data_IF_793338449297
#
_entry.id   IF_793338449297
#
_cell.length_a   1.000
_cell.length_b   1.000
_cell.length_c   1.000
_cell.angle_alpha   90.00
_cell.angle_beta   90.00
_cell.angle_gamma   90.00
#
_symmetry.space_group_name_H-M   'P 1'
#
loop_
_entity.id
_entity.type
_entity.pdbx_description
1 polymer ?
#
# COMPACT_ATOMS: atom_id res chain seq x y z
N UNK A 1 10.71 -7.27 10.13
CA UNK A 1 10.51 -6.55 8.54
C UNK A 1 11.19 -4.66 8.65
N UNK A 2 11.47 -4.67 7.29
CA UNK A 2 11.75 -3.65 7.72
C UNK A 2 11.15 -3.17 5.96
N UNK A 3 10.10 -1.59 6.48
CA UNK A 3 9.77 -1.07 5.15
C UNK A 3 10.44 0.37 4.68
N UNK A 4 10.91 0.48 3.57
CA UNK A 4 11.28 1.44 2.96
C UNK A 4 10.59 2.85 2.92
N UNK A 5 9.27 3.00 2.62
CA UNK A 5 8.31 3.61 2.89
C UNK A 5 8.64 4.48 4.67
N UNK A 6 8.93 3.59 5.59
CA UNK A 6 9.08 3.91 7.05
C UNK A 6 10.36 4.78 7.36
N UNK A 7 11.35 4.40 6.36
CA UNK A 7 12.89 5.03 6.72
C UNK A 7 13.04 6.43 5.54
N UNK A 8 12.08 6.43 5.02
CA UNK A 8 11.81 7.10 4.13
C UNK A 8 10.97 8.33 4.69
N UNK A 9 10.45 8.07 5.11
CA UNK A 9 9.08 8.82 5.75
C UNK A 9 8.92 9.37 7.10
N UNK A 10 9.30 10.04 7.84
CA UNK A 10 9.35 9.97 9.28
C UNK A 10 7.50 9.75 9.99
N UNK A 11 7.70 9.33 11.41
CA UNK A 11 6.37 8.93 11.65
C UNK A 11 5.42 9.84 11.63
N UNK A 12 5.71 11.58 12.06
CA UNK A 12 4.85 12.89 11.84
C UNK A 12 4.45 12.86 10.51
N UNK A 13 4.98 12.73 9.39
CA UNK A 13 4.91 12.58 8.02
C UNK A 13 3.81 11.71 8.02
N UNK A 14 4.08 10.14 7.97
CA UNK A 14 3.04 9.29 7.42
C UNK A 14 1.85 9.76 8.18
N UNK A 15 1.71 9.90 9.48
CA UNK A 15 0.42 10.19 10.46
C UNK A 15 0.02 10.91 9.89
N UNK A 16 0.15 12.17 9.71
CA UNK A 16 -0.64 13.55 8.93
C UNK A 16 -0.86 13.49 7.69
N UNK A 17 -0.35 12.66 6.72
CA UNK A 17 -0.66 12.12 5.26
C UNK A 17 -1.90 10.71 5.61
N UNK A 18 -1.67 10.17 6.55
CA UNK A 18 -2.98 9.23 6.55
C UNK A 18 -3.87 9.60 6.68
N UNK A 19 -3.73 10.35 7.76
CA UNK A 19 -5.15 11.16 8.40
C UNK A 19 -6.00 11.86 7.56
N UNK A 20 -5.04 13.15 6.53
CA UNK A 20 -5.70 13.17 5.43
C UNK A 20 -6.35 12.98 4.35
N UNK A 21 -5.77 11.52 3.62
CA UNK A 21 -6.39 10.82 3.43
C UNK A 21 -7.59 9.83 3.76
N UNK A 22 -7.24 9.89 4.62
CA UNK A 22 -8.83 9.11 5.61
C UNK A 22 -10.25 10.19 5.87
N UNK A 23 -9.49 11.54 6.03
CA UNK A 23 -10.74 12.82 6.11
C UNK A 23 -11.41 12.54 4.48
N UNK A 24 -10.53 12.73 3.41
CA UNK A 24 -11.03 13.08 2.07
C UNK A 24 -11.55 11.36 1.61
N UNK A 25 -11.62 10.54 1.94
CA UNK A 25 -11.93 9.21 1.21
C UNK A 25 -12.49 8.31 2.11
N UNK A 26 -13.16 8.45 2.94
CA UNK A 26 -14.02 8.00 4.46
C UNK A 26 -13.87 6.54 4.37
N UNK A 27 -14.63 6.15 2.91
CA UNK A 27 -15.24 4.71 2.37
C UNK A 27 -13.82 3.80 1.97
N UNK A 28 -12.70 4.64 2.50
CA UNK A 28 -11.02 3.88 1.62
C UNK A 28 -10.27 3.80 2.80
N UNK A 29 -9.55 3.04 2.39
CA UNK A 29 -8.32 2.56 3.10
C UNK A 29 -6.92 2.75 2.45
N UNK A 30 -5.76 3.78 3.04
CA UNK A 30 -4.47 4.16 2.88
C UNK A 30 -3.93 2.37 2.76
N UNK A 31 -3.15 1.73 2.20
CA UNK A 31 -2.15 1.04 2.06
C UNK A 31 -1.08 0.94 1.25
N UNK A 32 -0.27 0.49 1.99
CA UNK A 32 1.63 0.69 1.27
C UNK A 32 1.92 -0.35 1.19
N UNK A 33 2.42 -1.01 0.09
CA UNK A 33 2.64 -1.94 -0.61
C UNK A 33 4.20 -2.26 -0.91
N UNK A 34 4.77 -3.27 -0.32
CA UNK A 34 6.11 -3.32 -0.70
C UNK A 34 6.79 -4.79 -1.17
N UNK A 35 7.81 -4.86 -1.97
CA UNK A 35 8.49 -6.53 -2.15
C UNK A 35 8.92 -6.71 -0.97
N UNK A 36 8.99 -8.09 -0.40
CA UNK A 36 9.98 -8.52 0.33
C UNK A 36 11.44 -8.34 -0.11
N UNK A 37 12.00 -8.20 0.31
CA UNK A 37 13.93 -8.18 0.35
C UNK A 37 14.45 -9.15 -0.29
N UNK A 38 13.54 -10.61 -0.37
CA UNK A 38 14.47 -11.67 -0.70
C UNK A 38 13.17 -12.63 -1.90
N UNK A 39 12.18 -11.63 -1.98
CA UNK A 39 11.37 -11.92 -3.41
C UNK A 39 11.85 -12.43 -4.93
N UNK A 40 11.98 -13.48 -5.06
CA UNK A 40 11.55 -13.84 -6.78
C UNK A 40 10.22 -13.12 -6.96
N UNK A 41 10.09 -11.61 -6.97
CA UNK A 41 8.59 -11.18 -8.03
C UNK A 41 9.15 -10.05 -8.92
N UNK A 42 8.34 -9.40 -9.56
CA UNK A 42 8.55 -8.21 -10.36
C UNK A 42 8.22 -6.86 -8.87
N UNK A 43 8.75 -5.93 -9.86
CA UNK A 43 9.11 -4.60 -8.84
C UNK A 43 7.55 -4.40 -8.92
N UNK A 44 7.02 -3.41 -8.05
CA UNK A 44 5.50 -2.98 -8.07
C UNK A 44 5.41 -1.04 -8.37
N UNK A 45 5.19 -0.85 -9.68
CA UNK A 45 5.35 -0.03 -10.41
C UNK A 45 4.83 1.48 -9.11
N UNK A 46 3.71 1.31 -8.37
CA UNK A 46 3.08 1.58 -7.14
C UNK A 46 3.35 1.67 -5.65
N UNK A 47 3.33 1.91 -4.67
CA UNK A 47 3.49 1.51 -2.93
C UNK A 47 2.06 2.15 -2.70
N UNK A 48 1.83 3.27 -2.57
CA UNK A 48 0.70 3.88 -1.89
C UNK A 48 -0.80 3.16 -2.72
N UNK A 49 -1.46 2.39 -2.33
CA UNK A 49 -2.88 2.41 -2.65
C UNK A 49 -4.28 3.07 -1.62
N UNK A 50 -5.29 2.94 -2.46
CA UNK A 50 -6.29 3.48 -1.66
C UNK A 50 -7.61 2.32 -1.84
N UNK A 51 -7.62 1.85 -1.44
CA UNK A 51 -8.58 0.29 -1.22
C UNK A 51 -10.17 0.22 -0.66
N UNK A 52 -11.22 0.36 -1.79
CA UNK A 52 -12.45 0.02 -0.90
C UNK A 52 -12.14 -0.68 0.42
N UNK A 53 -12.98 0.02 1.38
CA UNK A 53 -13.39 -1.03 2.84
C UNK A 53 -13.65 -2.07 2.75
N UNK A 54 -14.90 -2.26 1.48
CA UNK A 54 -15.75 -3.83 1.01
C UNK A 54 -14.66 -4.36 0.24
N UNK A 55 -13.72 -3.95 0.05
CA UNK A 55 -13.20 -5.21 -1.01
C UNK A 55 -11.94 -5.99 -0.10
N UNK A 56 -12.36 -7.37 -0.42
CA UNK A 56 -11.85 -8.79 0.47
C UNK A 56 -10.41 -8.99 0.20
N UNK A 57 -9.26 -9.88 0.78
CA UNK A 57 -7.78 -9.39 0.80
C UNK A 57 -7.76 -10.64 -0.88
N UNK A 58 -8.54 -11.17 -0.92
CA UNK A 58 -8.73 -12.15 -2.22
C UNK A 58 -8.58 -10.95 -3.50
N UNK A 59 -9.57 -10.06 -3.46
CA UNK A 59 -9.49 -9.59 -4.43
C UNK A 59 -8.66 -8.05 -4.88
N UNK A 60 -7.71 -8.13 -3.22
CA UNK A 60 -6.38 -7.25 -3.36
C UNK A 60 -5.39 -8.11 -4.12
N UNK A 61 -5.03 -9.14 -3.09
CA UNK A 61 -3.84 -9.85 -3.55
C UNK A 61 -3.91 -10.30 -5.51
N UNK A 62 -5.53 -10.62 -6.07
CA UNK A 62 -5.43 -10.65 -7.44
C UNK A 62 -4.98 -8.82 -7.80
N UNK A 63 -5.70 -8.12 -8.05
CA UNK A 63 -5.14 -6.58 -8.35
C UNK A 63 -3.03 -6.63 -8.13
N UNK A 64 -2.61 -6.80 -7.02
CA UNK A 64 -1.55 -6.56 -7.18
C UNK A 64 -0.72 -7.92 -7.86
N UNK A 65 -1.27 -8.90 -8.17
CA UNK A 65 -0.71 -9.64 -8.82
C UNK A 65 -0.87 -9.59 -10.32
N UNK A 66 -1.95 -8.36 -10.96
CA UNK A 66 -1.93 -8.19 -12.07
C UNK A 66 -1.24 -6.90 -12.31
N UNK A 67 -0.87 -6.25 -11.55
CA UNK A 67 0.38 -5.25 -11.41
C UNK A 67 1.60 -5.73 -11.76
N UNK A 68 2.13 -6.95 -10.92
CA UNK A 68 3.37 -7.43 -10.94
C UNK A 68 3.47 -8.55 -12.21
N UNK A 69 2.21 -8.33 -13.33
CA UNK A 69 2.28 -9.35 -14.32
C UNK A 69 2.25 -10.86 -13.84
N UNK A 70 1.56 -11.12 -13.03
CA UNK A 70 2.05 -12.96 -12.76
C UNK A 70 0.49 -13.41 -13.11
#
# INVERSE_FOLDING_TARGET
MKFQYKEDHPFEYRKKEGEKIRKKYPDRVPVIVEKAPKARVPDLDKRKYLVPSDLTVGQFYFLIRKRIHL
#
